data_IF_496668735852
#
_entry.id   IF_496668735852
#
_cell.length_a   1.000
_cell.length_b   1.000
_cell.length_c   1.000
_cell.angle_alpha   90.00
_cell.angle_beta   90.00
_cell.angle_gamma   90.00
#
_symmetry.space_group_name_H-M   'P 1'
#
loop_
_entity.id
_entity.type
_entity.pdbx_description
1 polymer ?
#
# COMPACT_ATOMS: atom_id res chain seq x y z
N UNK A 1 -16.86 14.66 -19.84
CA UNK A 1 -16.43 13.17 -19.91
C UNK A 1 -17.31 11.80 -19.92
N UNK A 2 -16.59 10.46 -20.92
CA UNK A 2 -17.02 9.45 -20.82
C UNK A 2 -17.01 8.53 -19.18
N UNK A 3 -17.49 7.26 -19.32
CA UNK A 3 -17.35 6.68 -18.02
C UNK A 3 -16.72 5.94 -18.47
N UNK A 4 -15.66 5.34 -17.40
CA UNK A 4 -14.74 4.01 -18.01
C UNK A 4 -14.94 2.92 -16.46
N UNK A 5 -15.17 1.81 -16.87
CA UNK A 5 -14.66 0.86 -15.71
C UNK A 5 -14.33 -0.52 -15.94
N UNK A 6 -12.82 -0.26 -15.06
CA UNK A 6 -11.90 -1.04 -15.08
C UNK A 6 -11.45 -2.07 -14.26
N UNK A 7 -11.52 -3.54 -14.26
CA UNK A 7 -11.61 -4.50 -13.41
C UNK A 7 -9.74 -5.63 -13.37
N UNK A 8 -9.17 -5.19 -12.56
CA UNK A 8 -7.87 -6.21 -12.85
C UNK A 8 -7.87 -7.14 -11.60
N UNK A 9 -7.72 -8.50 -11.76
CA UNK A 9 -7.48 -9.48 -11.25
C UNK A 9 -6.13 -9.81 -11.08
N UNK A 10 -5.52 -9.27 -11.30
CA UNK A 10 -3.69 -9.58 -11.33
C UNK A 10 -3.15 -8.80 -10.07
N UNK A 11 -3.93 -9.01 -9.15
CA UNK A 11 -3.18 -8.82 -7.63
C UNK A 11 -2.23 -9.07 -7.44
N UNK A 12 -1.49 -10.41 -7.89
CA UNK A 12 -0.05 -10.91 -7.35
C UNK A 12 0.81 -9.98 -7.82
N UNK A 13 0.61 -9.45 -9.15
CA UNK A 13 1.61 -8.35 -9.67
C UNK A 13 1.56 -6.96 -9.16
N UNK A 14 0.43 -6.64 -9.21
CA UNK A 14 -0.01 -5.71 -8.21
C UNK A 14 0.29 -5.41 -6.59
N UNK A 15 0.58 -6.48 -5.79
CA UNK A 15 0.81 -6.54 -5.03
C UNK A 15 2.39 -6.54 -4.65
N UNK A 16 3.22 -6.88 -5.65
CA UNK A 16 4.91 -7.21 -5.86
C UNK A 16 5.09 -8.24 -5.47
N UNK A 17 4.66 -9.39 -5.45
CA UNK A 17 5.71 -10.68 -5.73
C UNK A 17 6.05 -10.92 -6.97
N UNK A 18 5.73 -10.30 -8.04
CA UNK A 18 6.45 -10.26 -9.24
C UNK A 18 6.49 -8.84 -9.70
N UNK A 19 7.36 -8.19 -9.25
CA UNK A 19 7.61 -7.09 -9.89
C UNK A 19 8.11 -6.74 -11.08
N UNK A 20 9.13 -7.65 -11.33
CA UNK A 20 9.24 -6.96 -12.99
C UNK A 20 7.79 -7.29 -14.20
N UNK A 21 6.95 -8.38 -13.71
CA UNK A 21 5.69 -8.25 -14.44
C UNK A 21 5.23 -6.73 -14.44
N UNK A 22 5.05 -6.66 -13.17
CA UNK A 22 4.23 -5.18 -12.42
C UNK A 22 4.79 -4.00 -13.69
N UNK A 23 6.09 -3.73 -13.54
CA UNK A 23 6.92 -3.02 -14.62
C UNK A 23 6.64 -3.17 -15.60
N UNK A 24 6.57 -3.71 -16.65
CA UNK A 24 6.30 -4.29 -17.62
C UNK A 24 4.93 -3.95 -18.11
N UNK A 25 3.92 -4.16 -17.23
CA UNK A 25 2.68 -4.06 -17.67
C UNK A 25 2.02 -2.48 -17.38
N UNK A 26 2.46 -2.38 -16.00
CA UNK A 26 1.46 -0.83 -15.62
C UNK A 26 2.53 0.04 -15.57
N UNK A 27 4.13 -0.11 -15.92
CA UNK A 27 5.07 0.96 -15.65
C UNK A 27 5.38 1.54 -14.09
N UNK A 28 4.90 0.68 -13.32
CA UNK A 28 5.13 1.10 -12.12
C UNK A 28 5.96 0.28 -11.41
N UNK A 29 7.08 0.48 -10.48
CA UNK A 29 7.77 -0.61 -9.30
C UNK A 29 6.62 -0.75 -8.34
N UNK A 30 5.71 -1.59 -7.77
CA UNK A 30 5.12 -2.21 -6.30
C UNK A 30 6.16 -2.38 -5.63
N UNK A 31 5.48 -1.89 -4.44
CA UNK A 31 6.09 -2.07 -2.95
C UNK A 31 5.88 -3.00 -2.08
N UNK A 32 6.34 -4.23 -1.76
CA UNK A 32 5.63 -5.29 -0.98
C UNK A 32 5.55 -4.41 0.26
N UNK A 33 5.05 -3.73 0.47
CA UNK A 33 3.91 -3.61 1.72
C UNK A 33 2.70 -3.90 2.40
N UNK A 34 2.24 -3.29 3.53
CA UNK A 34 0.97 -3.95 3.97
C UNK A 34 -0.25 -2.99 3.65
N UNK A 35 0.25 -1.56 2.82
CA UNK A 35 -0.52 -1.21 2.11
C UNK A 35 -1.41 -1.26 0.56
N UNK A 36 -0.58 -2.85 0.44
CA UNK A 36 -0.59 -3.51 -1.18
C UNK A 36 -2.10 -3.13 -2.06
N UNK A 37 -3.10 -3.13 -1.05
CA UNK A 37 -4.48 -3.06 -2.07
C UNK A 37 -5.09 -1.88 -2.28
N UNK A 38 -4.24 -0.58 -1.69
CA UNK A 38 -4.36 0.85 -1.67
C UNK A 38 -3.23 1.03 -3.19
N UNK A 39 -1.80 0.12 -3.08
CA UNK A 39 -1.31 0.78 -3.77
C UNK A 39 -1.40 -0.07 -5.06
N UNK A 40 -1.76 -1.02 -5.03
CA UNK A 40 -2.47 -1.79 -6.59
C UNK A 40 -3.21 -0.90 -7.17
N UNK A 41 -4.52 0.34 -6.04
CA UNK A 41 -5.55 1.25 -6.93
C UNK A 41 -4.75 1.99 -7.51
N UNK A 42 -3.69 2.18 -6.37
CA UNK A 42 -2.76 3.93 -7.58
C UNK A 42 -2.10 3.27 -8.43
N UNK A 43 -1.31 2.60 -8.45
CA UNK A 43 -0.69 1.79 -9.65
C UNK A 43 -1.83 1.58 -10.72
N UNK A 44 -2.52 1.25 -10.89
CA UNK A 44 -3.66 1.29 -11.64
C UNK A 44 -4.03 2.82 -12.48
N UNK A 45 -4.63 3.21 -11.18
CA UNK A 45 -4.74 4.89 -11.56
C UNK A 45 -3.83 5.22 -12.40
N UNK A 46 -2.50 5.46 -11.94
CA UNK A 46 -1.54 5.58 -12.44
C UNK A 46 -1.54 4.97 -14.36
N UNK A 47 -1.44 3.84 -14.74
CA UNK A 47 -1.45 3.07 -15.79
C UNK A 47 -2.47 4.00 -16.29
N UNK A 48 -3.50 4.08 -16.03
CA UNK A 48 -4.82 4.86 -16.61
C UNK A 48 -4.50 5.85 -17.34
N UNK A 49 -4.19 6.99 -16.34
CA UNK A 49 -3.76 7.79 -16.60
C UNK A 49 -2.46 8.52 -17.83
N UNK A 50 -1.61 7.76 -16.98
CA UNK A 50 -0.71 7.91 -18.16
C UNK A 50 -1.22 7.66 -19.50
N UNK A 51 -1.66 6.68 -19.87
CA UNK A 51 -2.35 5.81 -20.98
C UNK A 51 -3.25 6.89 -21.69
N UNK A 52 -4.54 7.52 -21.17
CA UNK A 52 -4.87 8.68 -21.26
C UNK A 52 -4.10 10.03 -22.12
N UNK A 53 -3.47 10.50 -21.19
CA UNK A 53 -2.19 11.55 -21.64
C UNK A 53 -1.75 11.26 -22.67
N UNK A 54 -1.09 10.40 -23.06
CA UNK A 54 -1.14 10.25 -24.81
C UNK A 54 -1.91 10.50 -25.63
N UNK A 55 -3.26 10.51 -25.59
CA UNK A 55 -4.13 10.66 -26.19
C UNK A 55 -5.13 12.04 -25.83
N UNK A 56 -4.29 13.01 -25.27
CA UNK A 56 -4.37 14.66 -25.09
C UNK A 56 -5.88 14.10 -24.38
N UNK A 57 -6.41 13.29 -23.25
CA UNK A 57 -7.17 12.62 -22.30
C UNK A 57 -6.42 12.16 -21.09
N UNK A 58 -7.36 12.58 -19.91
CA UNK A 58 -7.11 12.60 -18.49
C UNK A 58 -8.19 12.18 -17.93
N UNK A 59 -8.29 11.05 -16.78
CA UNK A 59 -9.23 10.86 -15.76
C UNK A 59 -9.44 11.35 -14.65
N UNK A 60 -10.30 11.13 -14.14
CA UNK A 60 -11.05 12.01 -12.76
C UNK A 60 -11.55 10.33 -12.14
N UNK A 61 -10.95 9.78 -11.21
CA UNK A 61 -11.34 8.79 -9.74
C UNK A 61 -12.58 9.15 -9.83
N UNK A 62 -13.62 8.05 -9.68
CA UNK A 62 -15.02 8.16 -9.20
C UNK A 62 -15.38 7.26 -7.68
N UNK A 63 -14.93 5.86 -7.76
CA UNK A 63 -14.64 5.24 -7.05
C UNK A 63 -14.10 4.29 -7.26
N UNK A 64 -12.59 4.10 -6.63
CA UNK A 64 -11.51 3.07 -6.45
C UNK A 64 -11.81 1.97 -5.60
N UNK A 65 -12.12 0.78 -5.80
CA UNK A 65 -12.29 -0.58 -4.78
C UNK A 65 -11.25 -1.98 -4.97
N UNK A 66 -11.11 -1.93 -3.96
CA UNK A 66 -10.44 -3.50 -3.67
C UNK A 66 -11.47 -4.18 -3.24
N UNK A 67 -11.46 -5.22 -4.31
CA UNK A 67 -13.07 -5.96 -4.01
C UNK A 67 -12.48 -7.23 -3.73
N UNK A 68 -12.61 -8.34 -2.88
CA UNK A 68 -12.49 -9.67 -2.78
C UNK A 68 -10.80 -9.87 -3.30
N UNK A 69 -10.50 -10.49 -4.67
CA UNK A 69 -9.40 -10.72 -5.26
C UNK A 69 -9.18 -9.71 -6.62
N UNK A 70 -9.42 -9.01 -6.54
CA UNK A 70 -9.31 -8.15 -7.48
C UNK A 70 -9.67 -6.43 -7.12
N UNK A 71 -9.28 -5.51 -7.71
CA UNK A 71 -9.14 -4.32 -7.83
C UNK A 71 -10.40 -3.45 -9.23
N UNK A 72 -11.16 -2.78 -8.70
CA UNK A 72 -11.94 -1.86 -9.87
C UNK A 72 -12.08 -0.71 -9.55
N UNK A 73 -11.91 -0.01 -10.52
CA UNK A 73 -11.53 1.21 -10.46
C UNK A 73 -12.97 1.93 -11.62
N UNK A 74 -13.31 3.15 -11.32
CA UNK A 74 -14.64 3.88 -12.07
C UNK A 74 -13.92 5.35 -12.26
N UNK A 75 -13.42 5.68 -13.54
CA UNK A 75 -12.80 7.24 -14.19
C UNK A 75 -13.84 7.56 -15.06
N UNK A 76 -14.23 8.89 -14.82
CA UNK A 76 -14.39 9.42 -16.09
C UNK A 76 -13.53 9.94 -16.80
N UNK A 77 -13.26 10.06 -18.34
CA UNK A 77 -12.25 10.01 -18.94
C UNK A 77 -12.80 11.53 -19.71
N UNK A 78 -11.67 12.39 -19.48
CA UNK A 78 -11.93 14.04 -20.62
C UNK A 78 -11.09 14.37 -21.31
N UNK A 79 -11.39 15.13 -22.40
CA UNK A 79 -10.54 15.46 -23.27
C UNK A 79 -9.94 17.34 -22.63
N UNK A 80 -9.01 16.90 -22.59
CA UNK A 80 -8.49 18.44 -22.11
C UNK A 80 -6.77 18.70 -22.06
N UNK A 81 -6.33 19.12 -23.50
CA UNK A 81 -4.65 19.46 -23.11
C UNK A 81 -4.07 20.21 -21.95
N UNK A 82 -5.02 20.95 -21.18
CA UNK A 82 -4.64 21.65 -20.26
C UNK A 82 -4.09 20.64 -19.06
N UNK A 83 -5.30 19.82 -18.71
CA UNK A 83 -5.10 18.87 -17.47
C UNK A 83 -4.15 18.29 -18.11
N UNK A 84 -3.84 17.68 -19.42
CA UNK A 84 -2.60 16.76 -19.62
C UNK A 84 -1.43 17.12 -18.74
N UNK A 85 -1.06 18.41 -19.01
CA UNK A 85 0.13 18.81 -18.76
C UNK A 85 0.38 19.14 -17.51
N UNK A 86 -0.66 18.80 -16.64
CA UNK A 86 -0.82 19.19 -14.73
C UNK A 86 -0.93 17.33 -14.34
N UNK A 87 -0.77 16.43 -15.37
CA UNK A 87 -0.91 15.19 -14.67
C UNK A 87 -0.10 14.53 -13.39
N UNK A 88 1.58 15.51 -13.81
CA UNK A 88 2.66 15.08 -13.04
C UNK A 88 2.13 15.80 -11.97
N UNK A 89 1.06 16.52 -11.27
CA UNK A 89 0.91 16.63 -9.63
C UNK A 89 0.18 15.55 -9.07
N UNK A 90 -0.80 14.77 -9.97
CA UNK A 90 -1.18 13.90 -9.40
C UNK A 90 -0.30 12.37 -9.15
N UNK A 91 1.06 12.80 -9.71
CA UNK A 91 2.19 11.47 -9.48
C UNK A 91 2.93 11.29 -8.26
N UNK A 92 3.10 10.29 -7.91
CA UNK A 92 3.58 10.66 -6.87
C UNK A 92 5.01 9.15 -6.61
N UNK A 93 5.99 9.13 -6.25
CA UNK A 93 6.86 8.16 -5.72
C UNK A 93 6.63 7.82 -4.17
N UNK A 94 6.92 6.37 -3.41
CA UNK A 94 6.53 5.81 -2.72
C UNK A 94 8.28 5.59 -1.95
N UNK A 95 9.04 6.04 -1.04
CA UNK A 95 9.97 5.72 -0.15
C UNK A 95 9.41 4.95 1.03
N UNK A 96 9.41 3.24 1.16
CA UNK A 96 9.10 2.64 1.85
C UNK A 96 10.55 1.83 2.78
N UNK A 97 10.64 2.41 4.18
CA UNK A 97 11.32 1.96 5.17
C UNK A 97 12.07 0.06 4.81
N UNK A 98 12.42 -0.47 5.41
CA UNK A 98 12.91 -1.41 5.04
C UNK A 98 13.22 -2.16 6.51
N UNK A 99 13.00 -1.23 7.90
CA UNK A 99 13.26 -1.61 9.00
C UNK A 99 11.75 -1.36 9.72
N UNK A 100 10.82 -0.68 9.21
CA UNK A 100 9.74 -0.46 9.52
C UNK A 100 8.44 -0.29 8.66
N UNK A 101 7.09 -0.22 9.13
CA UNK A 101 6.09 0.24 8.06
C UNK A 101 5.92 1.75 7.93
N UNK A 102 6.91 2.39 8.22
CA UNK A 102 6.67 3.89 7.47
C UNK A 102 7.30 4.08 6.25
N UNK A 103 6.57 5.08 6.12
CA UNK A 103 6.47 5.48 4.36
C UNK A 103 6.68 6.72 4.17
N UNK A 104 7.26 7.35 3.00
CA UNK A 104 7.04 8.79 2.84
C UNK A 104 6.62 8.68 1.26
N UNK A 105 5.85 9.77 0.96
CA UNK A 105 5.10 9.79 -0.41
C UNK A 105 5.90 11.17 -1.06
N UNK A 106 6.55 10.76 -2.27
CA UNK A 106 7.25 12.14 -2.83
C UNK A 106 6.73 12.58 -3.54
N UNK A 107 5.90 13.57 -3.93
CA UNK A 107 5.30 14.35 -5.36
C UNK A 107 6.30 14.39 -6.74
N UNK A 108 5.83 14.28 -7.31
CA UNK A 108 6.94 14.31 -9.09
C UNK A 108 6.74 16.00 -9.45
N UNK A 109 6.02 16.80 -9.28
CA UNK A 109 5.35 17.95 -9.84
C UNK A 109 4.97 18.72 -7.98
N UNK A 110 5.26 20.06 -8.58
CA UNK A 110 4.83 21.12 -7.33
C UNK A 110 4.01 22.15 -7.96
N UNK A 111 2.71 22.62 -7.64
CA UNK A 111 2.00 23.61 -8.32
C UNK A 111 2.49 25.55 -7.44
N UNK A 112 3.15 26.48 -8.09
CA UNK A 112 3.49 27.58 -7.76
C UNK A 112 2.75 28.52 -8.48
N UNK A 113 1.48 28.92 -7.71
CA UNK A 113 0.39 29.66 -8.83
C UNK A 113 0.19 29.22 -10.00
N UNK A 114 1.06 29.81 -10.96
CA UNK A 114 0.46 29.82 -12.35
C UNK A 114 1.66 28.53 -13.23
N UNK A 115 2.87 27.96 -12.15
CA UNK A 115 4.04 27.44 -12.81
C UNK A 115 4.06 26.06 -12.34
N UNK A 116 3.97 25.25 -12.55
CA UNK A 116 4.25 23.48 -12.50
C UNK A 116 5.91 23.40 -12.53
N UNK A 117 6.29 23.10 -11.43
CA UNK A 117 7.93 22.59 -11.64
C UNK A 117 7.72 21.36 -10.71
N UNK A 118 9.30 20.63 -11.23
CA UNK A 118 10.00 19.44 -10.17
C UNK A 118 9.60 19.60 -8.59
N UNK A 119 8.80 18.72 -8.14
CA UNK A 119 8.87 19.07 -6.70
C UNK A 119 10.29 19.06 -6.10
N UNK A 120 10.40 19.55 -5.09
CA UNK A 120 12.14 19.33 -4.14
C UNK A 120 12.11 17.68 -3.47
N UNK A 121 13.05 16.93 -3.63
CA UNK A 121 13.36 15.74 -3.35
C UNK A 121 14.82 15.46 -2.59
N UNK A 122 14.83 14.45 -2.00
CA UNK A 122 14.02 13.74 -1.30
C UNK A 122 12.85 14.72 -0.17
N UNK A 123 11.94 14.21 -0.31
CA UNK A 123 11.31 14.34 1.15
C UNK A 123 11.38 14.01 2.43
N UNK A 124 12.04 12.91 2.74
CA UNK A 124 12.77 12.55 3.76
C UNK A 124 14.84 12.34 3.38
N UNK A 125 15.21 12.26 4.54
CA UNK A 125 16.78 11.89 4.13
C UNK A 125 16.89 10.68 3.67
N UNK A 126 18.34 9.95 2.89
CA UNK A 126 18.08 8.90 2.73
C UNK A 126 17.60 7.32 3.19
N UNK A 127 17.65 7.26 4.53
CA UNK A 127 17.50 6.29 5.66
C UNK A 127 16.53 6.55 6.61
N UNK A 128 15.45 6.27 7.09
CA UNK A 128 14.38 6.21 8.03
C UNK A 128 14.23 7.00 9.29
N UNK A 129 13.90 7.77 9.28
CA UNK A 129 14.21 9.29 10.58
C UNK A 129 14.05 8.25 11.61
N UNK A 130 12.84 7.15 11.93
CA UNK A 130 12.45 6.30 12.79
C UNK A 130 13.50 4.90 13.22
N UNK A 131 14.54 4.33 12.15
CA UNK A 131 14.80 3.17 12.25
C UNK A 131 16.65 3.28 12.02
N UNK A 132 16.85 3.85 11.37
CA UNK A 132 17.74 4.53 10.42
C UNK A 132 18.38 3.29 9.14
N UNK A 133 17.34 2.42 8.95
CA UNK A 133 17.17 1.62 7.77
C UNK A 133 16.88 2.36 6.42
N UNK A 134 17.86 1.65 5.39
CA UNK A 134 17.84 2.13 4.41
C UNK A 134 16.37 2.50 3.88
N UNK A 135 16.03 2.86 2.83
CA UNK A 135 14.65 3.28 1.99
C UNK A 135 14.36 2.44 0.64
N UNK A 136 13.95 1.84 -0.12
CA UNK A 136 13.31 1.39 -1.40
C UNK A 136 12.53 2.58 -1.50
N UNK A 137 12.65 2.53 -3.16
CA UNK A 137 11.65 3.60 -4.23
C UNK A 137 10.75 2.10 -4.64
N UNK A 138 9.52 3.28 -4.48
CA UNK A 138 8.30 1.97 -5.32
C UNK A 138 7.27 3.31 -5.82
N UNK A 139 6.95 3.06 -6.93
CA UNK A 139 6.17 3.72 -7.94
C UNK A 139 6.70 3.74 -9.31
N UNK A 140 5.89 5.24 -10.53
CA UNK A 140 4.84 5.39 -9.91
C UNK A 140 3.44 5.39 -9.60
N UNK A 141 3.20 6.15 -8.90
CA UNK A 141 1.71 5.81 -8.45
C UNK A 141 1.01 7.39 -8.62
N UNK A 142 -0.10 7.03 -8.85
CA UNK A 142 -1.47 7.91 -8.30
C UNK A 142 -1.12 8.15 -7.30
N UNK A 143 -1.23 9.55 -6.67
CA UNK A 143 -0.85 10.20 -5.34
C UNK A 143 -2.42 11.24 -4.98
N UNK A 144 -3.43 11.98 -5.77
CA UNK A 144 -4.25 12.10 -5.42
C UNK A 144 -5.37 11.52 -4.98
N UNK A 145 -6.56 12.07 -4.86
CA UNK A 145 -7.59 11.43 -4.25
C UNK A 145 -8.05 10.06 -5.07
N UNK A 146 -8.89 9.09 -5.09
CA UNK A 146 -8.93 7.93 -5.49
C UNK A 146 -10.79 7.51 -5.41
N UNK A 147 -11.59 8.75 -4.61
CA UNK A 147 -12.71 8.70 -4.81
C UNK A 147 -13.35 10.13 -4.61
N UNK A 148 -14.43 10.25 -5.71
CA UNK A 148 -15.27 11.69 -5.24
C UNK A 148 -16.28 11.42 -3.97
N UNK A 149 -16.07 12.13 -3.27
CA UNK A 149 -16.70 11.90 -1.65
C UNK A 149 -18.48 12.36 -1.59
N UNK A 150 -18.64 13.32 -3.05
CA UNK A 150 -19.87 14.17 -3.13
C UNK A 150 -20.81 12.96 -4.21
N UNK A 151 -19.81 12.13 -5.03
CA UNK A 151 -20.69 10.77 -5.82
C UNK A 151 -20.70 9.54 -4.29
N UNK A 152 -19.98 9.28 -4.21
CA UNK A 152 -19.83 8.36 -3.08
C UNK A 152 -20.98 8.45 -1.63
N UNK A 153 -20.78 9.82 -1.01
CA UNK A 153 -22.35 10.33 -0.73
C UNK A 153 -23.81 10.35 -1.21
N UNK A 154 -23.78 10.46 -2.38
CA UNK A 154 -24.89 10.47 -3.07
C UNK A 154 -25.13 9.16 -3.58
N UNK A 155 -24.55 8.01 -3.84
CA UNK A 155 -24.52 6.93 -4.12
C UNK A 155 -24.80 6.26 -2.99
N UNK A 156 -24.43 6.28 -1.31
CA UNK A 156 -24.82 5.89 -0.48
C UNK A 156 -26.21 6.24 -0.05
N UNK A 157 -26.78 7.33 -0.12
CA UNK A 157 -27.97 7.99 -0.21
C UNK A 157 -29.35 7.44 -0.81
N UNK A 158 -28.91 7.09 -2.45
CA UNK A 158 -29.48 6.33 -3.19
C UNK A 158 -29.62 4.63 -2.52
N UNK A 159 -28.62 4.08 -2.35
CA UNK A 159 -28.66 3.00 -1.61
C UNK A 159 -29.30 2.91 -0.59
N UNK A 160 -29.61 3.72 0.52
CA UNK A 160 -30.30 3.79 1.41
C UNK A 160 -31.76 4.09 1.54
N UNK A 161 -32.30 5.05 0.22
CA UNK A 161 -33.29 5.22 0.25
C UNK A 161 -34.13 4.02 -0.87
N UNK A 162 -34.03 3.78 -1.44
CA UNK A 162 -34.19 2.44 -2.42
C UNK A 162 -34.37 1.22 -1.43
N UNK A 163 -34.42 1.45 0.06
CA UNK A 163 -35.19 0.29 1.25
C UNK A 163 -36.46 0.97 1.19
N UNK A 164 -37.24 2.40 0.79
CA UNK A 164 -38.95 2.54 0.71
C UNK A 164 -38.77 1.89 -0.74
N UNK A 165 -40.24 1.54 -0.60
CA UNK A 165 -40.49 0.53 -1.57
C UNK A 165 -41.10 0.63 -3.14
N UNK A 166 -40.12 1.50 -3.63
CA UNK A 166 -40.66 2.15 -5.15
C UNK A 166 -39.75 2.77 -6.25
N UNK A 167 -38.16 2.40 -5.97
CA UNK A 167 -37.22 2.86 -6.90
C UNK A 167 -36.24 1.58 -7.09
N UNK A 168 -36.22 1.06 -8.42
CA UNK A 168 -34.57 0.43 -9.14
C UNK A 168 -34.94 -1.43 -8.92
N UNK A 169 -34.88 -2.19 -10.09
CA UNK A 169 -34.24 -3.59 -9.67
C UNK A 169 -33.85 -3.79 -8.24
N UNK A 170 -34.15 -4.59 -7.59
CA UNK A 170 -33.74 -5.70 -6.72
C UNK A 170 -31.99 -5.23 -6.77
N UNK A 171 -31.09 -4.88 -6.32
CA UNK A 171 -29.92 -4.67 -6.22
C UNK A 171 -29.67 -5.95 -5.21
N UNK A 172 -29.36 -7.69 -6.13
CA UNK A 172 -28.90 -8.56 -4.59
C UNK A 172 -28.26 -8.40 -3.14
N UNK A 173 -27.41 -7.67 -4.29
CA UNK A 173 -25.96 -7.37 -2.94
C UNK A 173 -26.03 -5.98 -2.38
N UNK A 174 -27.29 -5.65 -2.34
CA UNK A 174 -27.71 -4.24 -1.35
C UNK A 174 -26.78 -4.19 0.03
N UNK A 175 -27.33 -5.04 1.29
CA UNK A 175 -26.21 -4.89 2.17
C UNK A 175 -24.77 -4.89 2.14
N UNK A 176 -24.35 -5.68 1.02
CA UNK A 176 -22.62 -5.28 0.96
C UNK A 176 -22.49 -4.03 0.33
N UNK A 177 -23.12 -3.35 -0.92
CA UNK A 177 -22.94 -1.91 -1.69
C UNK A 177 -22.98 -1.30 -0.69
N UNK A 178 -23.97 -0.87 0.63
CA UNK A 178 -24.50 -0.46 1.26
C UNK A 178 -23.06 0.02 2.78
N UNK A 179 -22.67 -1.23 2.78
CA UNK A 179 -21.27 -1.77 3.74
C UNK A 179 -20.16 -1.33 3.15
N UNK A 180 -20.13 -1.38 2.12
CA UNK A 180 -18.70 -1.13 1.37
C UNK A 180 -18.94 0.53 1.34
N UNK A 181 -19.90 1.02 0.49
CA UNK A 181 -20.04 2.76 0.48
C UNK A 181 -19.25 3.48 2.21
N UNK A 182 -20.32 2.88 2.74
CA UNK A 182 -20.02 3.09 4.31
C UNK A 182 -18.70 3.74 4.45
N UNK A 183 -18.12 2.14 4.40
CA UNK A 183 -16.45 1.84 4.71
C UNK A 183 -16.01 3.26 3.84
N UNK A 184 -16.11 3.01 2.31
CA UNK A 184 -15.62 3.97 1.58
C UNK A 184 -15.75 5.53 1.98
N UNK A 185 -16.83 5.89 2.55
CA UNK A 185 -17.65 7.46 2.95
C UNK A 185 -17.12 7.95 4.17
N UNK A 186 -16.21 7.03 4.88
CA UNK A 186 -15.71 7.52 6.15
C UNK A 186 -13.70 7.27 5.93
N UNK A 187 -13.69 6.76 4.81
CA UNK A 187 -11.82 7.07 4.53
C UNK A 187 -11.67 8.58 4.49
N UNK A 188 -10.46 9.14 4.67
CA UNK A 188 -9.72 9.99 3.99
C UNK A 188 -9.04 10.21 2.76
N UNK A 189 -9.88 11.05 1.97
CA UNK A 189 -9.55 11.24 0.48
C UNK A 189 -8.10 11.61 0.52
N UNK A 190 -7.64 12.35 1.53
CA UNK A 190 -5.64 13.25 0.95
C UNK A 190 -5.10 12.80 1.96
N UNK A 191 -5.33 11.36 2.30
CA UNK A 191 -4.29 10.43 3.07
C UNK A 191 -3.81 9.70 1.98
N UNK A 192 -3.05 9.42 1.19
CA UNK A 192 -2.51 7.83 0.55
C UNK A 192 -2.16 7.19 1.62
N UNK A 193 -2.37 5.46 0.93
CA UNK A 193 -2.08 4.63 1.52
C UNK A 193 -2.29 4.80 3.05
N UNK A 194 -1.57 3.76 3.98
CA UNK A 194 -2.06 3.50 5.24
C UNK A 194 -1.53 2.33 5.89
N UNK A 195 -1.10 2.45 7.82
CA UNK A 195 -0.41 1.91 8.31
C UNK A 195 -1.64 0.44 8.77
N UNK A 196 -1.13 -0.46 9.30
CA UNK A 196 -1.20 -1.50 10.03
C UNK A 196 -1.12 -1.86 11.52
N UNK A 197 -2.34 -2.45 12.57
CA UNK A 197 -2.00 -1.93 13.45
C UNK A 197 -1.08 -3.18 13.65
N UNK A 198 -1.72 -4.14 13.44
CA UNK A 198 -0.70 -5.73 13.56
C UNK A 198 0.64 -5.45 13.10
N UNK A 199 0.84 -4.73 12.41
CA UNK A 199 2.54 -4.81 11.16
C UNK A 199 2.97 -3.69 12.35
N UNK A 200 2.87 -2.39 13.16
CA UNK A 200 3.17 -1.43 13.54
C UNK A 200 3.53 -1.97 15.11
N UNK A 201 2.77 -2.71 15.75
CA UNK A 201 2.67 -3.84 17.20
C UNK A 201 4.13 -4.87 16.39
N UNK A 202 4.09 -5.59 15.52
CA UNK A 202 5.31 -6.12 14.87
C UNK A 202 6.52 -6.03 15.28
N UNK A 203 6.43 -5.06 14.88
CA UNK A 203 7.86 -4.21 14.69
C UNK A 203 8.40 -3.96 15.83
N UNK A 204 7.87 -3.68 16.83
CA UNK A 204 8.10 -3.23 18.76
C UNK A 204 7.52 -4.14 19.18
N UNK A 205 7.43 -5.52 19.03
CA UNK A 205 6.87 -6.47 19.88
C UNK A 205 5.86 -6.02 21.09
N UNK A 206 5.30 -5.02 20.70
CA UNK A 206 3.97 -4.39 22.02
C UNK A 206 2.64 -5.51 21.73
N UNK A 207 2.09 -5.32 22.98
CA UNK A 207 0.74 -5.88 23.02
C UNK A 207 -0.23 -4.47 22.15
N UNK A 208 -1.04 -5.32 21.21
CA UNK A 208 -2.03 -4.27 20.20
C UNK A 208 -3.05 -3.63 21.04
N UNK A 209 -2.78 -2.07 20.88
CA UNK A 209 -3.67 -0.89 21.39
C UNK A 209 -5.03 -1.59 20.94
N UNK A 210 -6.25 -1.03 21.50
CA UNK A 210 -7.54 -1.05 20.96
C UNK A 210 -8.11 0.00 20.01
N UNK A 211 -8.49 -0.47 18.97
CA UNK A 211 -8.18 0.41 17.56
C UNK A 211 -9.32 1.61 18.34
N UNK A 212 -10.06 2.01 19.19
CA UNK A 212 -10.72 3.03 19.68
C UNK A 212 -9.60 3.94 20.34
N UNK A 213 -8.58 2.96 21.11
CA UNK A 213 -7.93 3.87 22.19
C UNK A 213 -6.50 4.52 21.30
N UNK A 214 -5.50 3.92 20.26
CA UNK A 214 -5.19 4.16 19.38
C UNK A 214 -5.96 5.91 18.25
N UNK A 215 -6.89 5.24 17.88
CA UNK A 215 -7.31 6.54 16.95
C UNK A 215 -8.34 7.66 18.30
N UNK A 216 -8.31 7.59 19.48
CA UNK A 216 -8.63 8.80 20.24
C UNK A 216 -7.06 9.41 20.76
N UNK A 217 -5.89 8.57 20.58
CA UNK A 217 -4.62 9.55 20.94
C UNK A 217 -4.09 10.28 19.08
N UNK A 218 -4.58 9.49 18.61
CA UNK A 218 -4.50 10.61 17.10
C UNK A 218 -4.98 11.82 16.93
N UNK A 219 -6.44 11.46 17.74
CA UNK A 219 -7.62 12.84 17.69
C UNK A 219 -7.09 13.52 18.57
N UNK A 220 -7.30 13.07 19.62
CA UNK A 220 -6.34 14.50 20.84
C UNK A 220 -5.07 15.12 20.48
N UNK A 221 -4.26 13.88 19.35
CA UNK A 221 -3.28 14.85 18.76
C UNK A 221 -3.27 15.84 17.91
N UNK A 222 -4.57 16.00 17.57
CA UNK A 222 -5.00 17.00 16.02
C UNK A 222 -4.97 16.36 14.56
N UNK A 223 -4.92 14.82 15.03
CA UNK A 223 -4.75 14.61 13.14
C UNK A 223 -6.07 13.35 13.28
N UNK A 224 -6.23 13.88 11.77
CA UNK A 224 -6.81 13.03 11.10
C UNK A 224 -7.20 11.55 11.30
N UNK A 225 -8.20 10.62 11.44
CA UNK A 225 -8.22 9.34 11.49
C UNK A 225 -9.11 8.30 10.68
N UNK A 226 -8.75 7.74 9.84
CA UNK A 226 -10.02 6.63 9.18
C UNK A 226 -9.26 5.32 9.08
N UNK A 227 -10.35 4.75 8.91
CA UNK A 227 -10.26 2.94 8.37
C UNK A 227 -9.54 3.07 6.76
N UNK A 228 -9.42 1.82 6.06
CA UNK A 228 -9.81 1.56 4.97
C UNK A 228 -11.08 0.52 4.63
N UNK A 229 -11.34 0.46 3.16
CA UNK A 229 -12.72 -0.06 3.06
C UNK A 229 -12.24 -1.71 2.92
N UNK A 230 -10.85 -1.81 2.85
CA UNK A 230 -10.36 -3.43 2.10
C UNK A 230 -10.24 -3.93 3.61
N UNK A 231 -9.61 -3.25 4.50
CA UNK A 231 -8.46 -4.03 5.05
C UNK A 231 -8.84 -3.11 6.84
N UNK A 232 -9.91 -4.44 7.54
CA UNK A 232 -10.13 -3.88 8.80
C UNK A 232 -9.16 -3.14 9.86
N UNK A 233 -8.33 -3.65 9.95
CA UNK A 233 -7.21 -2.74 11.18
C UNK A 233 -6.35 -2.20 10.69
N UNK A 234 -6.76 -1.33 9.32
CA UNK A 234 -6.04 -0.05 8.65
C UNK A 234 -6.49 0.90 8.78
N UNK A 235 -5.24 1.82 9.19
CA UNK A 235 -5.01 3.51 9.84
C UNK A 235 -4.71 4.40 8.76
N UNK A 236 -5.38 4.92 8.15
CA UNK A 236 -5.25 6.01 7.54
C UNK A 236 -5.11 7.50 8.42
N UNK A 237 -4.15 8.33 7.99
CA UNK A 237 -3.95 9.45 9.23
C UNK A 237 -3.18 10.62 8.66
N UNK A 238 -3.00 11.90 8.92
CA UNK A 238 -2.48 13.10 7.86
C UNK A 238 -1.16 12.77 9.14
N UNK A 239 -1.34 11.99 10.00
CA UNK A 239 -0.52 12.51 11.38
C UNK A 239 1.18 11.83 10.35
N UNK A 240 2.46 12.65 10.90
CA UNK A 240 3.69 11.95 10.40
C UNK A 240 3.92 10.86 11.44
N UNK A 241 5.12 10.11 10.41
CA UNK A 241 5.68 9.03 10.79
C UNK A 241 6.10 8.85 12.67
N UNK A 242 6.41 9.67 13.00
CA UNK A 242 7.29 10.75 14.42
C UNK A 242 5.68 10.32 15.38
N UNK A 243 4.72 11.08 14.92
CA UNK A 243 3.52 11.44 15.66
C UNK A 243 3.11 9.47 15.94
N UNK A 244 2.78 8.96 14.96
CA UNK A 244 2.32 7.55 15.08
C UNK A 244 3.33 6.67 15.91
N UNK A 245 4.95 6.92 15.75
CA UNK A 245 5.60 6.19 16.48
C UNK A 245 5.53 6.97 18.18
N UNK A 246 5.50 8.03 18.08
CA UNK A 246 5.34 8.59 19.75
C UNK A 246 4.04 8.19 20.70
N UNK A 247 2.78 8.17 20.01
CA UNK A 247 2.12 7.26 20.52
C UNK A 247 2.31 5.70 21.04
N UNK A 248 2.83 5.14 19.94
CA UNK A 248 3.42 3.69 20.22
C UNK A 248 4.27 3.71 21.64
N UNK A 249 5.27 4.64 21.69
CA UNK A 249 5.98 4.92 22.51
C UNK A 249 5.46 4.70 23.87
N UNK A 250 4.16 6.50 23.86
CA UNK A 250 3.74 6.00 25.09
C UNK A 250 3.07 5.25 25.65
N UNK A 251 2.39 4.24 24.44
CA UNK A 251 1.33 2.84 24.55
C UNK A 251 2.23 1.80 25.51
N UNK A 252 3.67 1.66 24.74
CA UNK A 252 5.02 1.09 25.58
C UNK A 252 5.06 1.38 26.68
N UNK A 253 5.13 2.70 27.09
CA UNK A 253 5.50 3.09 28.11
C UNK A 253 4.57 2.65 29.33
N UNK A 254 3.05 2.71 29.06
CA UNK A 254 1.82 2.28 29.81
C UNK A 254 2.11 0.91 30.24
N UNK A 255 2.45 0.25 29.00
CA UNK A 255 2.24 -1.76 29.15
C UNK A 255 3.37 -2.24 28.43
N UNK A 256 4.71 -2.32 29.40
CA UNK A 256 6.06 -2.67 28.88
C UNK A 256 5.61 -3.99 28.29
N UNK A 257 7.15 -3.97 27.21
CA UNK A 257 7.32 -5.31 26.54
C UNK A 257 8.16 -6.62 27.31
N UNK A 258 8.32 -7.48 27.26
CA UNK A 258 9.07 -8.27 27.65
C UNK A 258 10.37 -8.45 27.07
N UNK A 259 11.39 -7.85 27.93
CA UNK A 259 12.70 -7.38 27.38
C UNK A 259 13.43 -8.43 26.82
N UNK A 260 13.14 -9.60 26.97
CA UNK A 260 13.65 -10.94 25.70
C UNK A 260 13.38 -10.49 24.60
N UNK A 261 12.42 -9.77 23.82
CA UNK A 261 11.85 -9.52 22.41
C UNK A 261 12.67 -8.30 22.19
N UNK A 262 13.26 -7.44 23.10
CA UNK A 262 13.66 -6.08 22.70
C UNK A 262 15.27 -6.64 22.08
N UNK A 263 15.52 -6.94 21.24
CA UNK A 263 17.00 -7.53 21.26
C UNK A 263 17.94 -5.88 20.80
N UNK A 264 18.61 -5.39 21.12
CA UNK A 264 19.68 -4.12 20.50
C UNK A 264 19.85 -3.99 19.29
N UNK A 265 20.04 -4.87 18.38
CA UNK A 265 20.07 -5.23 17.61
C UNK A 265 19.20 -4.90 16.25
N UNK A 266 17.57 -5.00 17.03
CA UNK A 266 16.39 -4.51 16.12
C UNK A 266 16.02 -3.58 15.90
N UNK A 267 15.14 -3.01 14.58
CA UNK A 267 14.74 -1.76 14.10
C UNK A 267 13.82 -1.85 15.60
N UNK A 268 13.06 -2.27 16.11
CA UNK A 268 11.61 -1.96 17.20
C UNK A 268 12.46 -1.01 18.75
N UNK A 269 14.22 -1.75 18.80
CA UNK A 269 14.65 -1.34 19.94
C UNK A 269 15.36 0.24 19.49
N UNK A 270 15.57 0.42 18.39
CA UNK A 270 15.33 1.78 18.15
C UNK A 270 14.47 2.79 17.76
N UNK A 271 13.21 2.33 17.50
CA UNK A 271 12.45 3.05 17.93
C UNK A 271 11.57 3.61 18.79
N UNK A 272 12.06 2.24 20.00
CA UNK A 272 11.86 2.89 21.76
C UNK A 272 12.69 3.47 22.10
N UNK A 273 13.79 3.91 21.74
CA UNK A 273 14.85 4.17 22.55
C UNK A 273 15.12 6.02 22.14
N UNK A 274 14.19 5.71 21.47
CA UNK A 274 13.83 7.66 21.37
C UNK A 274 12.74 7.75 22.26
N UNK A 275 13.01 8.95 23.07
CA UNK A 275 11.82 9.72 23.70
C UNK A 275 10.67 10.10 23.13
N UNK A 276 9.63 9.42 23.14
CA UNK A 276 8.39 10.70 22.51
C UNK A 276 8.27 12.28 22.72
N UNK A 277 8.75 12.67 21.36
CA UNK A 277 8.11 14.31 21.52
C UNK A 277 6.69 14.94 21.99
N UNK A 278 5.88 13.81 21.33
CA UNK A 278 4.21 13.74 22.12
C UNK A 278 4.21 12.62 22.85
N UNK A 279 3.09 13.46 23.62
CA UNK A 279 2.88 12.62 25.19
C UNK A 279 0.99 12.62 24.64
N UNK A 280 1.02 11.29 24.63
CA UNK A 280 -0.53 10.38 23.87
C UNK A 280 -1.50 10.76 25.23
N UNK A 281 -2.32 11.58 24.63
CA UNK A 281 -3.49 11.29 25.50
C UNK A 281 -4.65 9.91 24.45
N UNK A 282 -4.54 9.22 25.52
CA UNK A 282 -5.48 7.85 25.55
C UNK A 282 -7.18 7.83 25.58
N UNK A 283 -7.95 8.82 26.10
CA UNK A 283 -9.02 9.04 26.73
C UNK A 283 -9.76 9.24 25.57
N UNK A 284 -11.13 8.73 26.05
CA UNK A 284 -12.00 8.66 24.72
C UNK A 284 -12.28 10.14 24.72
N UNK A 285 -12.56 10.67 23.23
CA UNK A 285 -12.40 12.36 22.52
C UNK A 285 -14.14 12.71 22.64
N UNK A 286 -14.74 13.27 23.11
CA UNK A 286 -16.31 13.60 23.17
C UNK A 286 -16.81 13.95 21.71
N UNK A 287 -16.19 13.93 20.33
CA UNK A 287 -16.60 14.52 19.27
C UNK A 287 -16.67 13.19 18.47
N UNK A 288 -16.42 11.94 19.14
CA UNK A 288 -17.09 10.07 19.03
C UNK A 288 -18.38 10.35 18.62
N UNK A 289 -19.12 10.29 17.40
CA UNK A 289 -20.42 10.08 17.22
C UNK A 289 -20.07 8.11 17.03
N UNK A 290 -21.55 7.61 17.70
CA UNK A 290 -21.63 6.24 17.22
C UNK A 290 -21.65 6.03 15.83
N UNK A 291 -21.17 5.16 15.26
CA UNK A 291 -21.28 4.57 13.77
C UNK A 291 -22.56 4.06 13.64
N UNK A 292 -22.88 4.05 12.32
CA UNK A 292 -24.07 4.00 11.87
C UNK A 292 -23.67 2.32 11.59
N UNK A 293 -24.84 1.16 11.75
CA UNK A 293 -24.72 -0.09 11.60
C UNK A 293 -24.85 -0.20 10.05
N UNK A 294 -23.81 -0.50 9.93
CA UNK A 294 -23.38 -1.31 8.70
C UNK A 294 -22.66 -2.56 8.80
N UNK A 295 -22.87 -3.21 7.41
CA UNK A 295 -22.04 -4.45 7.79
C UNK A 295 -20.48 -4.36 6.54
N UNK A 296 -19.74 -3.45 7.49
CA UNK A 296 -18.55 -3.44 7.17
C UNK A 296 -18.05 -5.03 7.13
N UNK A 297 -16.73 -5.14 5.81
CA UNK A 297 -15.98 -6.48 5.72
C UNK A 297 -16.98 -7.65 5.71
N UNK A 298 -18.41 -8.04 4.50
CA UNK A 298 -19.19 -9.04 5.05
C UNK A 298 -18.26 -10.54 4.83
N UNK A 299 -18.14 -11.11 5.64
CA UNK A 299 -17.47 -12.93 5.70
C UNK A 299 -17.78 -12.99 4.15
N UNK A 300 -16.62 -13.63 3.48
CA UNK A 300 -16.58 -14.77 2.35
C UNK A 300 -17.43 -15.73 2.24
N UNK A 301 -18.48 -15.55 1.15
CA UNK A 301 -19.67 -16.56 1.01
C UNK A 301 -19.70 -17.85 1.21
N UNK A 302 -18.44 -18.77 1.17
CA UNK A 302 -18.44 -19.89 0.84
C UNK A 302 -17.01 -19.91 1.37
N UNK A 303 -16.76 -21.39 2.41
CA UNK A 303 -15.90 -21.98 2.57
C UNK A 303 -15.07 -22.58 1.54
N UNK A 304 -13.36 -22.09 1.10
CA UNK A 304 -12.78 -21.91 -0.16
C UNK A 304 -12.95 -20.49 -1.11
N UNK A 305 -13.93 -20.16 -0.71
CA UNK A 305 -14.44 -19.06 -1.70
C UNK A 305 -12.76 -18.10 -2.53
N UNK A 306 -12.59 -18.19 -3.95
CA UNK A 306 -11.64 -17.48 -4.38
C UNK A 306 -11.15 -17.81 -5.33
N UNK A 307 -10.00 -17.22 -6.48
CA UNK A 307 -9.70 -17.48 -7.65
C UNK A 307 -9.02 -19.01 -7.43
N UNK A 308 -9.25 -20.04 -8.01
CA UNK A 308 -8.84 -21.15 -7.86
C UNK A 308 -7.60 -21.90 -8.59
N UNK A 309 -6.55 -22.36 -8.53
CA UNK A 309 -5.48 -22.80 -8.94
C UNK A 309 -5.57 -22.83 -10.52
N UNK A 310 -4.33 -22.43 -11.31
CA UNK A 310 -4.90 -22.13 -12.82
C UNK A 310 -5.14 -24.00 -13.37
N UNK A 311 -6.29 -23.95 -14.60
CA UNK A 311 -6.55 -25.12 -14.66
C UNK A 311 -5.10 -26.03 -15.32
N UNK A 312 -4.68 -27.14 -14.96
CA UNK A 312 -3.47 -27.89 -15.17
C UNK A 312 -4.43 -28.73 -16.32
N UNK A 313 -3.18 -28.82 -17.73
CA UNK A 313 -4.02 -29.95 -18.76
C UNK A 313 -4.13 -31.10 -18.04
N UNK A 314 -5.09 -31.94 -18.33
CA UNK A 314 -5.13 -33.11 -18.02
C UNK A 314 -3.74 -34.38 -18.74
N UNK A 315 -3.08 -35.09 -17.74
CA UNK A 315 -1.85 -35.99 -18.36
C UNK A 315 -3.02 -36.68 -19.07
N UNK A 316 -2.88 -37.14 -20.48
CA UNK A 316 -3.57 -37.77 -21.12
C UNK A 316 -3.10 -39.47 -20.06
N UNK A 317 -4.10 -40.20 -20.38
CA UNK A 317 -3.97 -41.66 -19.82
C UNK A 317 -2.70 -42.39 -20.76
N UNK A 318 -1.57 -42.63 -20.31
CA UNK A 318 -0.94 -43.40 -21.18
C UNK A 318 -1.52 -44.64 -21.51
N UNK A 319 -1.76 -45.11 -22.68
CA UNK A 319 -2.07 -46.38 -22.96
C UNK A 319 -1.39 -47.63 -22.63
N UNK A 320 -1.28 -48.48 -21.85
CA UNK A 320 -0.29 -49.78 -21.66
C UNK A 320 0.01 -50.04 -22.98
N UNK A 321 1.09 -50.30 -23.54
CA UNK A 321 1.73 -50.93 -24.08
C UNK A 321 3.25 -51.22 -24.13
N UNK A 322 4.27 -52.22 -23.59
CA UNK A 322 5.01 -52.98 -23.58
C UNK A 322 6.64 -52.28 -24.01
N UNK A 323 7.43 -52.44 -23.24
CA UNK A 323 8.76 -51.65 -23.02
C UNK A 323 10.08 -51.80 -24.20
N UNK A 324 10.53 -50.48 -24.41
CA UNK A 324 11.66 -50.15 -24.98
C UNK A 324 12.37 -48.97 -25.08
N UNK A 325 13.55 -49.23 -24.70
CA UNK A 325 14.76 -48.02 -24.73
C UNK A 325 14.79 -47.08 -23.53
N UNK A 326 15.34 -46.73 -22.70
CA UNK A 326 15.81 -45.80 -21.97
C UNK A 326 16.42 -44.68 -22.85
N UNK A 327 15.51 -43.36 -22.67
CA UNK A 327 16.41 -42.49 -22.93
C UNK A 327 16.26 -41.09 -21.72
N UNK A 328 17.04 -40.85 -20.69
CA UNK A 328 17.00 -39.92 -19.85
C UNK A 328 17.30 -38.84 -20.68
N UNK A 329 16.14 -38.17 -20.25
CA UNK A 329 16.39 -36.37 -20.39
C UNK A 329 15.78 -35.76 -19.16
N UNK A 330 17.16 -34.46 -18.94
CA UNK A 330 17.34 -34.56 -17.71
C UNK A 330 16.18 -33.24 -17.24
N UNK A 331 15.36 -33.52 -15.98
CA UNK A 331 15.31 -32.96 -15.12
C UNK A 331 15.75 -31.88 -14.82
N UNK A 332 14.96 -30.29 -15.00
CA UNK A 332 15.21 -29.22 -14.09
C UNK A 332 14.91 -29.05 -13.12
N UNK A 333 16.16 -29.50 -11.97
CA UNK A 333 15.04 -29.21 -10.39
C UNK A 333 15.49 -28.28 -10.32
N UNK A 334 14.19 -27.09 -10.09
CA UNK A 334 14.45 -25.42 -9.41
C UNK A 334 14.32 -25.33 -7.79
N UNK A 335 14.96 -25.79 -7.27
CA UNK A 335 15.12 -24.72 -6.12
C UNK A 335 16.58 -25.82 -5.67
N UNK A 336 17.61 -25.06 -5.63
CA UNK A 336 18.30 -24.08 -4.22
C UNK A 336 19.20 -23.60 -4.23
N UNK A 337 20.14 -22.84 -3.51
CA UNK A 337 20.99 -21.95 -3.67
C UNK A 337 21.80 -21.04 -4.64
N UNK A 338 21.60 -20.23 -3.99
CA UNK A 338 23.01 -19.20 -3.97
C UNK A 338 23.44 -18.26 -2.83
N UNK A 339 24.48 -19.13 -2.35
CA UNK A 339 24.96 -18.23 -1.25
C UNK A 339 26.43 -18.36 -1.45
N UNK A 340 27.58 -17.78 -1.27
CA UNK A 340 28.61 -16.98 -1.14
C UNK A 340 29.92 -18.13 -2.24
N UNK A 341 30.32 -17.21 -2.98
CA UNK A 341 31.86 -16.88 -2.09
C UNK A 341 32.82 -15.78 -3.56
N UNK A 342 32.91 -14.22 -3.05
CA UNK A 342 34.30 -14.24 -2.38
C UNK A 342 35.60 -15.29 -2.39
N UNK A 343 36.27 -14.82 -2.86
CA UNK A 343 37.70 -15.36 -2.34
C UNK A 343 38.63 -14.78 -3.38
N UNK A 344 39.24 -13.97 -2.54
CA UNK A 344 40.73 -13.42 -2.41
C UNK A 344 42.04 -13.79 -3.70
N UNK A 345 42.02 -12.65 -4.50
CA UNK A 345 43.56 -12.70 -4.99
C UNK A 345 44.42 -12.48 -3.93
N UNK A 346 45.65 -12.80 -3.67
CA UNK A 346 46.79 -12.57 -2.42
C UNK A 346 47.74 -12.47 -3.55
N UNK A 347 48.88 -10.96 -3.02
CA UNK A 347 49.38 -10.86 -3.83
C UNK A 347 51.04 -11.71 -3.93
N UNK A 348 52.10 -11.74 -4.73
CA UNK A 348 53.16 -11.31 -4.60
C UNK A 348 54.08 -11.12 -5.92
N UNK A 349 54.73 -9.95 -5.85
CA UNK A 349 55.92 -10.13 -5.98
C UNK A 349 56.92 -8.60 -6.05
N UNK A 350 57.36 -8.06 -5.67
CA UNK A 350 59.16 -7.84 -5.22
C UNK A 350 59.07 -6.41 -5.97
N UNK A 351 60.05 -5.45 -4.78
CA UNK A 351 59.87 -4.43 -4.58
C UNK A 351 61.32 -3.80 -5.35
N UNK A 352 61.24 -2.27 -5.84
CA UNK A 352 62.50 -1.80 -5.40
C UNK A 352 62.18 0.06 -4.85
N UNK A 353 63.98 0.08 -4.09
CA UNK A 353 63.87 0.85 -3.10
C UNK A 353 64.21 2.32 -3.75
N UNK A 354 63.46 3.45 -2.84
CA UNK A 354 64.25 4.72 -2.90
C UNK A 354 63.62 6.44 -3.23
N UNK A 355 63.41 6.57 -2.08
CA UNK A 355 64.07 8.14 -1.01
C UNK A 355 63.16 9.33 -2.20
N UNK A 356 62.86 10.45 -1.72
CA UNK A 356 62.82 11.97 -1.64
C UNK A 356 61.52 12.57 -1.97
N UNK A 357 60.83 13.12 -0.57
CA UNK A 357 60.76 14.66 -0.70
C UNK A 357 59.85 15.07 -1.44
N UNK A 358 59.19 16.20 -0.97
CA UNK A 358 59.04 17.29 -0.77
C UNK A 358 58.45 18.18 -2.67
N UNK A 359 57.20 18.26 -2.77
CA UNK A 359 56.55 19.59 -2.75
C UNK A 359 55.04 19.56 -3.43
#
# INVERSE_FOLDING_TARGET
>A
GGMLCVTCTDMVVLSGNDAQTCYAKYRSMPTHAKYLHENALRILLHTLETSACRYRRHIVPIISCSIDFYVRVFVRVFESPAEVKTSCLREAYVFQSMGCPSFFIQPVARKNGNSVSAAPAPVCGGTCPQTGARLKLGGPMWGDPIHDMSWVQAALRDVTASAGADASPPIQTKTRLHGLLTAVSEELPDAPLYYTMPSLCETIHCASPKWDDYRSALVNAGYRVSGCHKVPDAIKTDAPDEVVWDILRCWVKRHPINSKRNSPKSHGHTILSKEPVLQADFSRPKSFKPKPKAARFPPNPEEQWGPKSRARPKKRPVEDGTPGSQSKKPAIDAESEIAATSTNASAAQEGTTADDAQA
#
